data_IF_591061972784
#
_entry.id   IF_591061972784
#
_cell.length_a   1.000
_cell.length_b   1.000
_cell.length_c   1.000
_cell.angle_alpha   90.00
_cell.angle_beta   90.00
_cell.angle_gamma   90.00
#
_symmetry.space_group_name_H-M   'P 1'
#
loop_
_entity.id
_entity.type
_entity.pdbx_description
1 polymer ?
#
# COMPACT_ATOMS: atom_id res chain seq x y z
N UNK A 1 15.47 3.79 -0.04
CA UNK A 1 14.23 4.02 -0.78
C UNK A 1 13.39 5.23 -1.13
N UNK A 2 13.30 5.51 0.57
CA UNK A 2 13.01 7.00 0.67
C UNK A 2 13.90 8.07 0.10
N UNK A 3 15.34 7.31 0.38
CA UNK A 3 16.56 8.56 -0.04
C UNK A 3 16.43 8.68 -1.22
N UNK A 4 17.22 7.80 -2.16
CA UNK A 4 16.89 7.85 -3.58
C UNK A 4 15.85 8.93 -4.20
N UNK A 5 14.59 9.44 -3.84
CA UNK A 5 13.78 10.30 -4.60
C UNK A 5 14.06 11.42 -4.04
N UNK A 6 14.82 11.63 -2.87
CA UNK A 6 15.45 12.99 -2.25
C UNK A 6 16.75 13.93 -3.07
N UNK A 7 17.88 13.01 -3.20
CA UNK A 7 19.09 13.56 -3.29
C UNK A 7 19.29 14.27 -5.27
N UNK A 8 18.97 13.45 -5.90
CA UNK A 8 18.95 14.31 -7.17
C UNK A 8 17.89 15.41 -7.00
N UNK A 9 16.72 15.25 -6.89
CA UNK A 9 15.48 16.07 -7.09
C UNK A 9 15.81 17.35 -6.14
N UNK A 10 16.93 17.20 -5.28
CA UNK A 10 17.50 18.17 -4.59
C UNK A 10 18.79 19.15 -5.16
N UNK A 11 19.57 18.45 -6.21
CA UNK A 11 20.49 19.09 -6.50
C UNK A 11 20.17 19.71 -7.52
N UNK A 12 18.74 19.55 -8.51
CA UNK A 12 18.25 19.63 -9.72
C UNK A 12 17.68 21.26 -9.12
N UNK A 13 16.82 21.13 -8.03
CA UNK A 13 15.93 21.87 -7.86
C UNK A 13 17.09 23.57 -7.27
N UNK A 14 17.80 23.23 -6.64
CA UNK A 14 18.88 23.97 -6.77
C UNK A 14 19.97 24.55 -7.58
N UNK A 15 20.19 23.82 -8.45
CA UNK A 15 20.92 24.15 -9.90
C UNK A 15 21.13 25.74 -10.18
N UNK A 16 20.03 26.28 -10.36
CA UNK A 16 19.42 27.63 -10.77
C UNK A 16 20.76 28.90 -9.52
N UNK A 17 20.54 28.19 -8.71
CA UNK A 17 21.39 28.92 -7.40
C UNK A 17 22.60 28.91 -7.35
N UNK A 18 23.58 28.11 -8.17
CA UNK A 18 24.53 27.71 -8.12
C UNK A 18 25.30 28.19 -8.07
N UNK A 19 26.85 28.43 -8.22
CA UNK A 19 27.48 29.31 -8.72
C UNK A 19 28.30 28.21 -9.40
N UNK A 20 29.38 29.06 -10.91
CA UNK A 20 29.61 28.30 -11.54
C UNK A 20 30.53 26.54 -11.08
N UNK A 21 31.56 27.07 -9.96
CA UNK A 21 31.96 25.85 -9.95
C UNK A 21 31.22 24.90 -9.07
N UNK A 22 30.14 25.26 -8.36
CA UNK A 22 28.96 24.31 -8.06
C UNK A 22 28.05 23.61 -8.86
N UNK A 23 27.94 23.96 -10.36
CA UNK A 23 26.91 23.78 -11.21
C UNK A 23 28.36 22.73 -11.50
N UNK A 24 29.79 22.73 -12.10
CA UNK A 24 30.20 21.77 -12.25
C UNK A 24 30.48 20.59 -11.15
N UNK A 25 30.35 20.38 -9.75
CA UNK A 25 30.14 19.32 -8.87
C UNK A 25 28.57 18.91 -9.12
N UNK A 26 27.31 20.12 -9.35
CA UNK A 26 25.83 19.04 -9.45
C UNK A 26 26.14 18.22 -10.65
N UNK A 27 26.93 18.34 -11.80
CA UNK A 27 27.05 18.04 -12.71
C UNK A 27 27.52 16.33 -12.88
N UNK A 28 28.67 17.10 -11.89
CA UNK A 28 29.46 15.27 -11.93
C UNK A 28 29.21 14.16 -11.49
N UNK A 29 28.45 14.74 -9.70
CA UNK A 29 27.12 14.19 -9.14
C UNK A 29 25.55 13.61 -9.45
N UNK A 30 25.03 14.28 -10.78
CA UNK A 30 24.53 13.79 -11.52
C UNK A 30 24.68 12.89 -12.33
N UNK A 31 25.65 12.31 -12.67
CA UNK A 31 25.81 11.23 -13.46
C UNK A 31 25.53 10.13 -12.69
N UNK A 32 25.42 10.37 -11.59
CA UNK A 32 25.35 8.52 -10.89
C UNK A 32 25.86 7.46 -10.86
N UNK A 33 27.36 8.09 -10.94
CA UNK A 33 28.72 7.13 -11.09
C UNK A 33 29.24 6.55 -9.74
N UNK A 34 29.60 4.90 -9.38
CA UNK A 34 30.17 4.60 -8.29
C UNK A 34 31.50 5.50 -7.83
N UNK A 35 31.71 6.13 -6.80
CA UNK A 35 33.22 6.76 -6.00
C UNK A 35 33.88 5.61 -5.57
N UNK A 36 34.39 4.77 -6.65
CA UNK A 36 35.78 4.26 -6.12
C UNK A 36 37.17 4.88 -5.90
N UNK A 37 37.39 4.72 -4.49
CA UNK A 37 38.46 5.81 -4.15
C UNK A 37 38.58 7.25 -4.09
N UNK A 38 37.83 7.92 -3.87
CA UNK A 38 37.84 9.50 -4.29
C UNK A 38 37.62 9.85 -2.69
N UNK A 39 38.36 10.08 -2.16
CA UNK A 39 38.45 10.99 -1.02
C UNK A 39 38.13 12.46 -1.30
N UNK A 40 38.07 13.11 0.06
CA UNK A 40 37.60 14.80 -0.30
C UNK A 40 38.73 15.65 -1.20
N UNK A 41 40.10 15.52 -0.74
CA UNK A 41 41.00 15.79 -1.19
C UNK A 41 41.06 15.43 -3.26
N UNK A 42 41.16 14.35 -3.23
CA UNK A 42 40.69 13.92 -5.08
C UNK A 42 39.72 14.31 -5.30
N UNK A 43 38.41 14.70 -4.87
CA UNK A 43 37.57 15.14 -5.40
C UNK A 43 37.79 16.66 -5.75
N UNK A 44 38.54 17.55 -5.13
CA UNK A 44 38.71 18.66 -5.25
C UNK A 44 40.24 18.89 -5.92
N UNK A 45 40.90 17.89 -6.41
CA UNK A 45 41.55 17.89 -7.85
C UNK A 45 40.76 17.70 -8.61
N UNK A 46 40.27 16.67 -8.68
CA UNK A 46 39.21 15.99 -10.03
C UNK A 46 38.40 17.23 -10.41
N UNK A 47 37.83 17.46 -9.92
CA UNK A 47 36.79 18.90 -9.87
C UNK A 47 37.45 20.28 -10.08
N UNK A 48 38.72 20.32 -9.72
CA UNK A 48 39.19 21.51 -9.84
C UNK A 48 38.24 23.08 -9.05
N UNK A 49 38.12 22.39 -7.73
CA UNK A 49 37.58 23.22 -6.63
C UNK A 49 38.21 23.16 -5.28
N UNK A 50 38.32 24.19 -4.41
CA UNK A 50 38.33 24.35 -3.20
C UNK A 50 37.60 23.45 -1.92
N UNK A 51 37.78 22.48 -1.13
CA UNK A 51 37.20 22.03 -0.20
C UNK A 51 35.94 22.70 0.50
N UNK A 52 36.09 24.42 0.35
CA UNK A 52 34.90 25.46 1.04
C UNK A 52 33.80 25.11 -0.01
N UNK A 53 34.41 25.27 -1.45
CA UNK A 53 33.45 24.99 -2.48
C UNK A 53 32.34 23.60 -2.48
N UNK A 54 33.57 22.46 -1.97
CA UNK A 54 32.37 21.38 -1.79
C UNK A 54 31.33 21.14 -0.79
N UNK A 55 31.87 22.22 0.35
CA UNK A 55 31.29 22.15 1.65
C UNK A 55 29.76 23.14 1.09
N UNK A 56 30.00 24.52 0.30
CA UNK A 56 28.65 25.31 0.32
C UNK A 56 28.34 24.47 -1.10
N UNK A 57 28.54 23.69 -1.86
CA UNK A 57 27.39 23.22 -3.10
C UNK A 57 26.56 22.01 -1.51
N UNK A 58 26.91 21.39 -0.75
CA UNK A 58 26.59 20.31 -0.59
C UNK A 58 25.64 21.64 0.98
N UNK A 59 25.81 22.31 1.43
CA UNK A 59 25.15 23.16 1.94
C UNK A 59 23.74 23.90 1.25
N UNK A 60 24.38 24.06 -0.29
CA UNK A 60 22.99 24.28 -0.74
C UNK A 60 21.96 23.47 -1.21
N UNK A 61 22.24 22.28 -1.49
CA UNK A 61 21.87 21.37 -1.12
C UNK A 61 21.29 20.41 0.04
N UNK A 62 21.16 21.64 1.43
CA UNK A 62 20.65 20.84 2.19
C UNK A 62 21.11 20.40 3.14
N UNK A 63 22.54 19.72 3.16
CA UNK A 63 23.34 19.24 3.87
C UNK A 63 24.22 19.99 5.03
N UNK A 64 24.35 19.39 6.03
CA UNK A 64 25.42 20.10 7.34
C UNK A 64 26.86 20.77 6.16
N UNK A 65 26.63 19.45 5.57
CA UNK A 65 28.46 19.63 5.34
C UNK A 65 28.99 18.39 4.43
N UNK A 66 29.99 18.90 3.11
CA UNK A 66 30.45 17.61 2.38
C UNK A 66 30.43 16.01 2.81
N UNK A 67 30.83 16.15 3.99
CA UNK A 67 30.64 14.68 4.14
C UNK A 67 29.35 13.69 4.58
N UNK A 68 28.67 14.83 4.89
CA UNK A 68 27.52 14.22 5.11
C UNK A 68 26.75 13.97 3.48
N UNK A 69 27.11 15.15 2.70
CA UNK A 69 26.34 14.78 1.34
C UNK A 69 26.88 13.37 0.67
N UNK A 70 28.44 13.31 0.82
CA UNK A 70 28.83 12.24 0.35
C UNK A 70 28.48 10.48 0.66
N UNK A 71 28.52 10.89 1.77
CA UNK A 71 27.32 9.70 2.86
C UNK A 71 26.23 8.99 2.55
N UNK A 72 25.40 9.84 1.91
CA UNK A 72 23.90 10.03 1.32
C UNK A 72 24.31 9.55 -0.15
N UNK A 73 25.32 10.45 -1.17
CA UNK A 73 25.55 9.64 -2.40
C UNK A 73 25.87 8.08 -2.41
N UNK A 74 26.55 8.04 -1.48
CA UNK A 74 27.36 6.32 -1.47
C UNK A 74 26.37 5.30 -1.24
N UNK A 75 25.70 5.78 -0.61
CA UNK A 75 24.19 5.10 -0.08
C UNK A 75 23.41 5.05 -1.43
N UNK A 76 23.24 6.41 -2.32
CA UNK A 76 22.16 6.09 -3.08
C UNK A 76 22.99 5.13 -4.40
N UNK A 77 24.38 5.48 -4.37
CA UNK A 77 24.86 4.26 -5.71
C UNK A 77 24.66 3.38 -5.68
N UNK A 78 25.18 2.44 -3.99
CA UNK A 78 25.00 0.80 -3.50
C UNK A 78 23.64 0.91 -3.79
N UNK A 79 22.45 1.73 -3.25
CA UNK A 79 21.18 1.10 -3.48
C UNK A 79 20.80 1.05 -4.68
N UNK A 80 21.60 1.48 -6.11
CA UNK A 80 21.37 1.48 -7.26
C UNK A 80 22.14 0.52 -8.43
N UNK A 81 23.16 -0.02 -7.19
CA UNK A 81 24.15 -0.87 -7.91
C UNK A 81 23.21 -2.36 -7.21
N UNK A 82 22.72 -2.26 -6.23
CA UNK A 82 21.81 -3.50 -5.84
C UNK A 82 20.54 -3.94 -6.40
N UNK A 83 19.69 -2.60 -6.71
CA UNK A 83 18.54 -2.52 -7.62
C UNK A 83 19.12 -3.09 -9.35
N UNK A 84 20.29 -2.68 -9.93
CA UNK A 84 20.87 -3.29 -10.96
C UNK A 84 21.33 -4.62 -11.07
N UNK A 85 20.37 -5.17 -10.38
CA UNK A 85 20.86 -6.73 -10.09
C UNK A 85 19.37 -7.57 -10.42
N UNK A 86 18.99 -7.15 -10.67
CA UNK A 86 17.01 -6.67 -10.65
C UNK A 86 17.21 -7.18 -12.44
N UNK A 87 16.12 -7.72 -13.11
CA UNK A 87 16.00 -7.58 -13.98
C UNK A 87 14.55 -6.54 -13.81
N UNK A 88 14.50 -5.79 -15.60
CA UNK A 88 14.29 -5.06 -15.51
C UNK A 88 12.47 -5.17 -15.29
N UNK A 89 11.75 -6.42 -15.29
CA UNK A 89 10.76 -6.59 -15.06
C UNK A 89 10.75 -7.16 -13.71
N UNK A 90 11.35 -7.34 -12.99
CA UNK A 90 11.42 -7.50 -11.41
C UNK A 90 11.32 -6.53 -10.74
N UNK A 91 12.07 -5.26 -11.43
CA UNK A 91 12.03 -3.77 -10.74
C UNK A 91 10.88 -3.24 -11.09
N UNK A 92 10.20 -3.37 -12.18
CA UNK A 92 8.59 -2.61 -12.43
C UNK A 92 7.58 -3.40 -11.28
N UNK A 93 7.66 -5.02 -11.05
CA UNK A 93 6.64 -5.52 -10.32
C UNK A 93 7.00 -4.78 -8.74
N UNK A 94 8.03 -4.28 -8.34
CA UNK A 94 8.60 -3.63 -6.73
C UNK A 94 8.41 -2.48 -7.02
N UNK A 95 8.10 -1.45 -7.63
CA UNK A 95 7.69 -0.80 -8.06
C UNK A 95 6.36 0.03 -8.32
N UNK A 96 5.80 -0.83 -8.97
CA UNK A 96 4.63 -1.35 -8.94
C UNK A 96 3.52 -1.36 -7.29
N UNK A 97 4.41 -2.26 -6.67
CA UNK A 97 4.15 -2.38 -5.45
C UNK A 97 4.64 -1.09 -4.17
N UNK A 98 5.56 -0.68 -4.60
CA UNK A 98 5.45 0.74 -4.05
C UNK A 98 4.94 1.88 -4.17
N UNK A 99 4.40 1.53 -5.62
CA UNK A 99 3.71 2.82 -5.89
C UNK A 99 2.15 2.54 -5.21
N UNK A 100 1.56 1.57 -4.85
CA UNK A 100 0.19 1.07 -4.49
C UNK A 100 0.52 1.14 -2.95
N UNK A 101 1.35 1.06 -2.28
CA UNK A 101 2.00 1.17 -1.15
C UNK A 101 1.46 2.61 -0.60
N UNK A 102 2.34 3.17 -1.49
CA UNK A 102 1.96 4.83 -1.42
C UNK A 102 0.86 5.83 -1.56
N UNK A 103 0.06 5.17 -2.36
CA UNK A 103 -1.36 5.32 -2.49
C UNK A 103 -2.36 4.75 -1.81
N UNK A 104 -2.14 3.80 -1.29
CA UNK A 104 -2.96 3.73 0.16
C UNK A 104 -2.91 4.40 0.87
N UNK A 105 -1.78 5.07 1.49
CA UNK A 105 -1.44 6.20 2.54
C UNK A 105 -2.44 6.94 1.94
N UNK A 106 -2.87 7.51 0.44
CA UNK A 106 -3.92 8.54 0.66
C UNK A 106 -5.19 8.43 0.46
N UNK A 107 -5.88 7.11 0.76
CA UNK A 107 -7.41 6.48 0.41
C UNK A 107 -7.49 5.99 1.48
N UNK A 108 -6.70 5.83 2.51
CA UNK A 108 -7.09 4.39 3.93
C UNK A 108 -7.31 6.10 4.84
N UNK A 109 -8.40 6.08 5.39
CA UNK A 109 -9.45 7.15 6.64
C UNK A 109 -9.58 5.98 7.86
N UNK A 110 -8.52 6.35 8.84
CA UNK A 110 -8.62 5.48 10.03
C UNK A 110 -10.51 5.47 11.01
N UNK A 111 -10.89 6.20 10.57
CA UNK A 111 -12.31 6.71 11.49
C UNK A 111 -13.16 5.55 10.53
N UNK A 112 -12.69 5.37 9.31
CA UNK A 112 -13.34 4.48 8.21
C UNK A 112 -13.48 2.98 8.95
N UNK A 113 -12.16 2.64 9.06
CA UNK A 113 -11.59 1.84 9.45
C UNK A 113 -12.16 0.62 10.65
N UNK A 114 -12.43 2.49 11.85
CA UNK A 114 -12.97 2.11 12.94
C UNK A 114 -14.34 1.66 12.95
N UNK A 115 -15.35 2.43 12.26
CA UNK A 115 -16.67 1.74 12.05
C UNK A 115 -16.63 0.63 11.27
N UNK A 116 -15.91 0.53 10.29
CA UNK A 116 -16.30 -0.71 9.62
C UNK A 116 -16.04 -2.09 10.75
N UNK A 117 -14.93 -1.91 11.67
CA UNK A 117 -14.30 -2.64 12.36
C UNK A 117 -15.60 -2.80 13.51
N UNK A 118 -16.18 -1.86 14.11
CA UNK A 118 -17.41 -2.03 14.84
C UNK A 118 -18.63 -2.62 14.30
N UNK A 119 -19.40 -2.60 12.69
CA UNK A 119 -19.82 -3.21 11.95
C UNK A 119 -19.71 -5.06 11.76
N UNK A 120 -18.32 -5.49 12.24
CA UNK A 120 -17.84 -6.14 11.88
C UNK A 120 -18.27 -6.99 13.17
N UNK A 121 -17.81 -6.33 14.55
CA UNK A 121 -17.88 -6.68 15.98
C UNK A 121 -19.62 -6.63 16.08
N UNK A 122 -20.38 -5.86 16.01
CA UNK A 122 -21.71 -6.07 15.92
C UNK A 122 -22.55 -7.13 15.36
N UNK A 123 -21.85 -7.47 14.12
CA UNK A 123 -22.69 -8.82 13.39
C UNK A 123 -22.97 -9.46 13.76
N UNK A 124 -24.00 -10.82 13.74
CA UNK A 124 -23.48 -11.80 14.48
C UNK A 124 -23.02 -12.93 12.62
N UNK A 125 -23.03 -12.77 12.23
CA UNK A 125 -23.06 -13.20 10.73
C UNK A 125 -22.36 -12.67 9.68
N UNK A 126 -21.28 -12.19 9.17
CA UNK A 126 -20.23 -11.76 8.41
C UNK A 126 -20.22 -12.72 7.13
N UNK A 127 -20.97 -12.20 5.75
CA UNK A 127 -20.88 -12.81 4.65
C UNK A 127 -20.17 -11.78 3.50
N UNK A 128 -18.82 -12.88 2.86
CA UNK A 128 -17.83 -11.85 1.80
C UNK A 128 -18.36 -12.30 0.64
N UNK A 129 -18.68 -11.45 0.08
CA UNK A 129 -19.07 -11.79 -1.75
C UNK A 129 -17.53 -11.32 -2.57
N UNK A 130 -17.17 -12.21 -3.43
CA UNK A 130 -16.45 -12.00 -4.22
C UNK A 130 -16.17 -12.89 -5.63
N UNK A 131 -15.31 -12.32 -6.41
CA UNK A 131 -15.28 -13.32 -8.04
C UNK A 131 -13.78 -13.33 -7.88
N UNK A 132 -13.44 -14.50 -8.98
CA UNK A 132 -12.09 -14.65 -9.37
C UNK A 132 -11.26 -14.58 -8.40
N UNK A 133 -10.12 -13.94 -8.43
CA UNK A 133 -9.13 -13.52 -7.28
C UNK A 133 -9.45 -12.96 -6.29
N UNK A 134 -10.17 -12.32 -6.22
CA UNK A 134 -10.99 -11.29 -4.92
C UNK A 134 -11.20 -12.44 -3.77
N UNK A 135 -11.90 -13.59 -4.45
CA UNK A 135 -12.49 -14.71 -3.31
C UNK A 135 -11.08 -15.31 -2.43
N UNK A 136 -10.13 -15.17 -2.96
CA UNK A 136 -8.58 -15.89 -2.31
C UNK A 136 -8.15 -14.81 -1.55
N UNK A 137 -8.43 -13.13 -1.83
CA UNK A 137 -7.67 -12.05 -0.54
C UNK A 137 -9.10 -12.22 0.32
N UNK A 138 -10.65 -12.36 0.29
CA UNK A 138 -11.48 -12.72 2.05
C UNK A 138 -11.18 -13.96 2.01
N UNK A 139 -10.80 -15.24 1.08
CA UNK A 139 -10.48 -16.11 2.08
C UNK A 139 -9.67 -15.90 3.02
N UNK A 140 -8.24 -15.15 2.84
CA UNK A 140 -7.54 -14.72 4.01
C UNK A 140 -7.91 -14.24 4.97
N UNK A 141 -9.05 -12.99 4.61
CA UNK A 141 -9.70 -12.19 5.63
C UNK A 141 -10.77 -13.02 6.38
N UNK A 142 -11.76 -13.91 6.03
CA UNK A 142 -11.90 -15.08 6.57
C UNK A 142 -10.95 -15.94 7.85
N UNK A 143 -10.52 -16.04 7.66
CA UNK A 143 -9.32 -17.28 8.37
C UNK A 143 -8.27 -16.15 9.29
N UNK A 144 -8.48 -15.03 9.15
CA UNK A 144 -7.80 -14.12 10.29
C UNK A 144 -8.80 -13.83 10.73
N UNK A 145 -10.31 -13.22 10.61
CA UNK A 145 -10.95 -12.70 11.50
C UNK A 145 -11.93 -13.81 12.05
N UNK A 146 -11.58 -15.44 11.54
CA UNK A 146 -12.36 -16.31 12.35
C UNK A 146 -11.45 -16.29 14.06
N UNK A 147 -10.39 -16.47 13.66
CA UNK A 147 -9.39 -16.47 14.86
C UNK A 147 -9.78 -15.11 16.26
N UNK A 148 -10.57 -14.52 15.87
CA UNK A 148 -10.80 -13.11 16.50
C UNK A 148 -12.27 -13.53 16.94
N UNK A 149 -13.21 -14.52 16.80
CA UNK A 149 -14.05 -15.18 17.26
C UNK A 149 -15.76 -14.37 16.06
N UNK A 150 -14.72 -14.17 15.14
CA UNK A 150 -15.98 -13.51 13.99
C UNK A 150 -16.29 -14.95 13.09
N UNK A 151 -18.18 -15.30 13.48
CA UNK A 151 -18.86 -15.98 12.73
C UNK A 151 -18.78 -15.51 10.60
N UNK A 152 -17.64 -16.08 9.84
CA UNK A 152 -18.00 -15.75 8.35
C UNK A 152 -18.00 -16.48 7.29
N UNK A 153 -18.64 -16.49 6.45
CA UNK A 153 -18.29 -17.22 4.76
C UNK A 153 -18.42 -16.34 3.75
N UNK A 154 -17.30 -16.99 2.88
CA UNK A 154 -16.85 -16.39 1.70
C UNK A 154 -17.72 -17.00 0.40
N UNK A 155 -18.37 -16.32 -0.22
CA UNK A 155 -19.46 -16.80 -1.35
C UNK A 155 -18.97 -16.43 -2.26
N UNK A 156 -18.44 -16.75 -3.50
CA UNK A 156 -17.78 -16.80 -4.85
C UNK A 156 -18.99 -17.21 -6.26
N UNK A 157 -20.11 -17.84 -5.91
CA UNK A 157 -21.03 -18.52 -7.07
C UNK A 157 -22.56 -17.40 -6.97
N UNK A 158 -22.70 -17.89 -8.03
CA UNK A 158 -24.19 -16.85 -8.05
C UNK A 158 -24.98 -17.73 -7.30
N UNK A 159 -25.55 -18.29 -7.31
CA UNK A 159 -26.65 -19.21 -6.75
C UNK A 159 -26.33 -18.85 -5.43
N UNK A 160 -25.10 -19.48 -4.92
CA UNK A 160 -25.08 -18.92 -3.44
C UNK A 160 -25.42 -17.55 -3.23
N UNK A 161 -24.97 -17.18 -3.57
CA UNK A 161 -25.12 -15.78 -3.30
C UNK A 161 -26.36 -15.23 -3.19
N UNK A 162 -27.24 -15.68 -4.65
CA UNK A 162 -28.88 -15.01 -4.06
C UNK A 162 -29.42 -16.29 -3.20
N UNK A 163 -29.24 -17.29 -2.95
CA UNK A 163 -30.11 -18.22 -1.81
C UNK A 163 -29.51 -17.45 -0.76
N UNK A 164 -27.93 -17.27 -0.75
CA UNK A 164 -27.73 -16.37 1.36
C UNK A 164 -28.46 -15.08 1.20
N UNK A 165 -28.33 -13.93 -0.13
CA UNK A 165 -29.49 -13.46 0.39
C UNK A 165 -30.84 -13.21 0.94
N UNK A 166 -31.59 -14.67 0.96
CA UNK A 166 -32.66 -14.84 1.30
C UNK A 166 -32.73 -15.33 2.91
N UNK A 167 -31.64 -15.19 3.36
CA UNK A 167 -31.30 -15.49 4.61
C UNK A 167 -30.56 -14.27 5.64
N UNK A 168 -30.35 -13.42 4.82
CA UNK A 168 -29.63 -11.99 5.55
C UNK A 168 -31.18 -11.00 6.34
N UNK A 169 -30.65 -10.74 7.28
CA UNK A 169 -31.40 -9.96 7.89
C UNK A 169 -30.23 -8.56 8.45
N UNK A 170 -31.08 -7.48 9.42
CA UNK A 170 -29.98 -6.69 10.45
C UNK A 170 -28.95 -7.13 11.02
N UNK A 171 -28.74 -8.09 11.48
CA UNK A 171 -27.94 -8.93 12.30
C UNK A 171 -26.82 -9.46 11.71
N UNK A 172 -26.80 -9.24 10.06
CA UNK A 172 -25.78 -9.39 9.14
C UNK A 172 -25.33 -8.50 8.81
N UNK A 173 -23.75 -8.69 8.41
CA UNK A 173 -22.57 -7.83 8.04
C UNK A 173 -22.23 -8.64 6.58
N UNK A 174 -22.49 -7.65 5.49
CA UNK A 174 -21.92 -8.30 3.91
C UNK A 174 -20.67 -7.32 3.53
N UNK A 175 -19.76 -7.82 3.14
CA UNK A 175 -18.42 -7.30 2.74
C UNK A 175 -18.46 -7.68 0.99
N UNK A 176 -18.33 -7.00 0.21
CA UNK A 176 -18.23 -7.35 -1.26
C UNK A 176 -16.85 -6.68 -1.76
N UNK A 177 -16.56 -7.61 -2.64
CA UNK A 177 -15.01 -7.35 -2.90
C UNK A 177 -14.88 -7.16 -4.59
N UNK A 178 -15.03 -5.90 -5.32
CA UNK A 178 -14.93 -5.92 -6.60
C UNK A 178 -14.18 -4.72 -7.02
N UNK A 179 -13.20 -5.16 -7.37
CA UNK A 179 -11.44 -4.19 -7.28
C UNK A 179 -12.13 -3.37 -9.01
N UNK A 180 -12.56 -4.00 -9.88
CA UNK A 180 -13.30 -3.01 -10.53
C UNK A 180 -14.31 -1.75 -10.24
N UNK A 181 -15.02 -2.53 -9.59
CA UNK A 181 -16.46 -1.76 -9.15
C UNK A 181 -17.67 -2.39 -10.20
N UNK A 182 -17.48 -2.99 -10.67
CA UNK A 182 -18.24 -3.61 -12.29
C UNK A 182 -18.96 -4.95 -11.83
N UNK A 183 -18.51 -5.51 -10.94
CA UNK A 183 -18.50 -7.01 -10.60
C UNK A 183 -20.35 -7.40 -10.60
N UNK A 184 -21.23 -7.52 -11.27
CA UNK A 184 -22.60 -7.27 -11.56
C UNK A 184 -23.08 -8.10 -10.19
N UNK A 185 -22.78 -9.51 -9.86
CA UNK A 185 -23.32 -10.20 -8.98
C UNK A 185 -22.86 -9.83 -7.43
N UNK A 186 -21.53 -9.24 -7.76
CA UNK A 186 -21.32 -8.68 -5.98
C UNK A 186 -21.92 -8.05 -6.11
N UNK A 187 -22.07 -6.71 -6.74
CA UNK A 187 -22.94 -5.38 -6.44
C UNK A 187 -24.45 -5.18 -6.48
N UNK A 188 -24.85 -6.56 -6.95
CA UNK A 188 -26.79 -7.08 -7.07
C UNK A 188 -26.34 -7.17 -5.64
N UNK A 189 -25.76 -8.58 -5.50
CA UNK A 189 -25.52 -8.99 -3.72
C UNK A 189 -25.59 -8.21 -2.45
N UNK A 190 -24.61 -7.41 -2.87
CA UNK A 190 -24.57 -6.05 -1.87
C UNK A 190 -26.03 -5.12 -1.65
N UNK A 191 -26.56 -4.95 -3.10
CA UNK A 191 -28.19 -4.31 -2.97
C UNK A 191 -29.10 -5.17 -2.42
N UNK A 192 -29.16 -6.25 -2.54
CA UNK A 192 -30.47 -7.10 -2.24
C UNK A 192 -30.32 -7.32 -0.56
N UNK A 193 -28.48 -7.64 0.13
CA UNK A 193 -28.27 -7.27 1.35
C UNK A 193 -28.81 -6.22 1.77
N UNK A 194 -28.97 -4.83 1.47
CA UNK A 194 -28.91 -3.55 1.89
C UNK A 194 -30.67 -3.73 2.15
N UNK A 195 -31.04 -4.29 1.17
CA UNK A 195 -32.65 -4.55 0.83
C UNK A 195 -33.51 -5.29 2.45
N UNK A 196 -32.43 -6.09 2.38
CA UNK A 196 -33.16 -6.62 3.82
C UNK A 196 -32.31 -6.30 4.84
N UNK A 197 -32.18 -5.54 5.28
CA UNK A 197 -31.70 -4.34 6.61
C UNK A 197 -29.94 -5.03 6.96
N UNK A 198 -29.29 -5.66 6.50
CA UNK A 198 -28.14 -6.31 6.58
C UNK A 198 -27.20 -5.02 6.57
N UNK A 199 -26.42 -4.85 6.94
CA UNK A 199 -25.09 -3.80 7.00
C UNK A 199 -24.12 -4.51 5.70
N UNK A 200 -23.33 -3.54 4.77
CA UNK A 200 -22.96 -3.45 3.71
C UNK A 200 -21.59 -2.63 3.78
N UNK A 201 -20.88 -3.06 3.32
CA UNK A 201 -19.33 -2.48 2.67
C UNK A 201 -18.94 -2.93 1.37
N UNK A 202 -18.47 -1.82 0.30
CA UNK A 202 -18.06 -2.41 -0.98
C UNK A 202 -16.44 -2.00 -0.89
N UNK A 203 -15.63 -3.20 -1.24
CA UNK A 203 -14.00 -2.54 -1.40
C UNK A 203 -14.25 -2.62 -2.73
N UNK A 204 -13.69 -1.40 -3.41
CA UNK A 204 -13.16 -1.43 -4.84
C UNK A 204 -12.51 -0.06 -5.19
N UNK A 205 -11.38 0.01 -6.08
CA UNK A 205 -10.78 1.00 -6.29
C UNK A 205 -11.47 1.99 -7.55
N UNK A 206 -12.91 2.08 -7.97
CA UNK A 206 -13.76 3.08 -8.06
C UNK A 206 -14.51 3.37 -7.09
N UNK A 207 -14.60 5.16 -7.28
CA UNK A 207 -14.86 6.22 -6.91
C UNK A 207 -16.37 5.99 -7.13
N UNK A 208 -17.19 6.39 -6.29
CA UNK A 208 -18.76 6.14 -6.62
C UNK A 208 -19.08 7.74 -5.75
N UNK A 209 -20.32 8.20 -6.72
CA UNK A 209 -20.80 9.46 -6.47
C UNK A 209 -21.76 9.23 -5.13
N UNK A 210 -21.99 10.12 -3.82
CA UNK A 210 -22.94 9.59 -3.12
C UNK A 210 -24.44 9.14 -3.21
N UNK A 211 -25.30 10.06 -4.64
CA UNK A 211 -26.45 9.39 -5.18
C UNK A 211 -26.56 7.76 -5.69
N UNK A 212 -25.45 7.51 -6.11
CA UNK A 212 -25.50 6.04 -6.59
C UNK A 212 -25.27 4.74 -5.06
N UNK A 213 -24.76 5.56 -3.85
CA UNK A 213 -24.63 4.84 -2.71
C UNK A 213 -25.62 4.07 -2.73
N UNK A 214 -25.77 2.76 -2.36
CA UNK A 214 -26.67 1.61 -1.55
C UNK A 214 -25.77 0.72 -0.31
N UNK A 215 -24.50 0.96 -0.26
CA UNK A 215 -23.91 0.87 0.51
C UNK A 215 -23.50 1.37 1.99
N UNK A 216 -23.54 0.74 3.23
CA UNK A 216 -23.45 1.83 4.23
C UNK A 216 -21.68 2.29 4.26
N UNK A 217 -21.04 1.78 3.48
CA UNK A 217 -19.58 1.93 3.54
C UNK A 217 -18.86 1.63 1.94
N UNK A 218 -18.20 2.62 1.48
CA UNK A 218 -17.01 2.47 0.37
C UNK A 218 -15.61 2.24 1.05
N UNK A 219 -14.95 0.83 0.77
CA UNK A 219 -13.81 1.11 1.19
C UNK A 219 -12.75 1.15 -0.23
N UNK A 220 -12.50 1.95 -0.47
CA UNK A 220 -11.57 2.79 -1.39
C UNK A 220 -10.09 1.97 -1.51
N UNK A 221 -9.67 1.27 -2.26
CA UNK A 221 -8.48 0.32 -2.84
C UNK A 221 -7.63 1.16 -3.57
N UNK A 222 -6.42 0.93 -3.44
CA UNK A 222 -5.46 1.88 -3.74
C UNK A 222 -5.36 1.07 -5.43
N UNK A 223 -4.91 1.46 -6.44
CA UNK A 223 -5.00 1.49 -7.88
C UNK A 223 -3.94 1.93 -8.66
N UNK A 224 -2.96 1.10 -9.22
CA UNK A 224 -2.20 1.18 -10.37
C UNK A 224 -2.72 1.16 -11.48
N UNK A 225 -2.02 1.63 -12.55
CA UNK A 225 -3.08 1.50 -13.69
C UNK A 225 -3.54 0.16 -14.35
N UNK A 226 -4.96 -0.08 -14.51
CA UNK A 226 -5.45 -1.59 -15.12
C UNK A 226 -5.17 -2.11 -14.44
N UNK A 227 -5.01 -2.50 -12.62
CA UNK A 227 -5.03 -2.90 -12.00
C UNK A 227 -5.95 -3.99 -11.85
N UNK A 228 -7.18 -3.80 -12.32
CA UNK A 228 -8.75 -4.51 -12.42
C UNK A 228 -8.61 -5.62 -13.46
N UNK A 229 -7.85 -5.40 -14.23
CA UNK A 229 -7.73 -6.95 -15.15
C UNK A 229 -6.53 -7.70 -15.05
N UNK A 230 -5.69 -7.56 -14.10
CA UNK A 230 -4.56 -8.76 -13.66
C UNK A 230 -3.17 -7.88 -14.32
N UNK A 231 -2.97 -6.92 -13.94
CA UNK A 231 -1.58 -6.51 -14.69
C UNK A 231 -0.64 -6.87 -13.97
N UNK A 232 1.08 -6.54 -13.99
CA UNK A 232 1.94 -6.84 -13.28
C UNK A 232 1.88 -7.20 -12.06
N UNK A 233 1.36 -6.65 -11.13
CA UNK A 233 0.97 -7.46 -10.13
C UNK A 233 -0.37 -7.75 -9.71
N UNK A 234 -0.27 -8.86 -8.33
CA UNK A 234 -1.76 -9.12 -7.90
C UNK A 234 -2.82 -7.95 -8.21
N UNK A 235 -4.21 -8.13 -8.02
CA UNK A 235 -5.45 -7.22 -8.15
C UNK A 235 -5.81 -7.92 -5.93
N UNK A 236 -5.29 -9.15 -5.65
CA UNK A 236 -5.89 -9.33 -4.42
C UNK A 236 -4.81 -8.17 -3.66
N UNK A 237 -3.60 -7.65 -4.02
CA UNK A 237 -2.79 -7.14 -2.86
C UNK A 237 -3.52 -6.09 -2.31
N UNK A 238 -4.20 -5.29 -2.94
CA UNK A 238 -4.62 -4.29 -1.96
C UNK A 238 -5.61 -4.50 -1.12
N UNK A 239 -6.63 -5.62 -1.36
CA UNK A 239 -7.71 -6.20 -0.38
C UNK A 239 -6.78 -7.31 0.74
N UNK A 240 -5.57 -7.66 0.76
CA UNK A 240 -4.93 -7.84 1.64
C UNK A 240 -4.46 -6.99 2.25
N UNK A 241 -3.80 -6.26 1.84
CA UNK A 241 -3.55 -4.76 2.76
C UNK A 241 -4.49 -3.98 3.57
N UNK A 242 -5.52 -3.92 3.39
CA UNK A 242 -6.71 -3.31 3.75
C UNK A 242 -7.06 -4.64 4.73
N UNK A 243 -7.24 -5.34 4.75
CA UNK A 243 -7.48 -6.69 5.82
C UNK A 243 -6.77 -6.60 6.50
N UNK A 244 -5.17 -6.34 6.68
CA UNK A 244 -4.40 -6.51 7.30
C UNK A 244 -4.47 -5.02 8.35
N UNK A 245 -4.76 -3.86 7.92
CA UNK A 245 -4.81 -2.89 8.32
C UNK A 245 -6.42 -3.13 8.93
N UNK A 246 -7.73 -2.91 8.84
CA UNK A 246 -8.42 -3.34 9.41
C UNK A 246 -8.61 -4.50 10.90
N UNK A 247 -7.79 -5.55 10.39
CA UNK A 247 -7.78 -6.87 11.62
C UNK A 247 -6.52 -6.27 12.28
N UNK A 248 -5.64 -5.33 12.36
CA UNK A 248 -5.00 -4.61 12.70
C UNK A 248 -5.69 -3.84 14.15
N UNK A 249 -6.34 -3.09 13.81
CA UNK A 249 -7.67 -2.38 14.85
C UNK A 249 -8.45 -3.10 15.23
N UNK A 250 -8.78 -4.01 14.67
CA UNK A 250 -9.72 -5.11 15.63
C UNK A 250 -9.17 -6.02 16.65
N UNK A 251 -8.17 -5.85 16.63
CA UNK A 251 -7.34 -7.10 17.41
C UNK A 251 -6.88 -5.83 18.74
N UNK A 252 -6.80 -4.99 18.37
CA UNK A 252 -6.58 -4.08 19.97
C UNK A 252 -7.35 -4.06 21.22
N UNK A 253 -8.69 -4.68 20.97
CA UNK A 253 -9.15 -4.93 21.95
C UNK A 253 -8.92 -6.17 23.19
N UNK A 254 -8.69 -5.96 23.79
CA UNK A 254 -8.49 -7.43 24.94
C UNK A 254 -9.22 -8.37 24.84
N UNK A 255 -10.66 -8.74 24.24
CA UNK A 255 -11.04 -9.96 24.23
C UNK A 255 -10.56 -10.63 23.14
N UNK A 256 -10.82 -9.04 22.04
CA UNK A 256 -10.04 -10.19 20.67
C UNK A 256 -8.40 -10.74 21.06
N UNK A 257 -7.52 -10.28 21.18
CA UNK A 257 -6.61 -10.56 21.80
C UNK A 257 -6.68 -12.02 22.89
N UNK A 258 -7.55 -12.29 23.69
CA UNK A 258 -8.21 -13.29 24.09
C UNK A 258 -8.05 -14.44 22.92
N UNK A 259 -8.91 -14.57 22.08
CA UNK A 259 -9.51 -15.44 21.22
C UNK A 259 -8.12 -15.80 20.33
N UNK A 260 -7.52 -14.77 19.66
CA UNK A 260 -6.76 -14.83 19.26
C UNK A 260 -5.19 -15.60 19.83
N UNK A 261 -4.69 -15.38 20.75
CA UNK A 261 -3.71 -16.59 22.11
C UNK A 261 -4.34 -17.75 21.81
N UNK A 262 -5.67 -18.55 21.90
CA UNK A 262 -6.01 -19.52 21.60
C UNK A 262 -6.26 -20.10 20.28
N UNK A 263 -5.94 -19.39 19.40
CA UNK A 263 -5.17 -19.89 18.12
C UNK A 263 -4.30 -20.48 17.59
N UNK A 264 -3.27 -20.18 18.71
CA UNK A 264 -1.49 -20.32 18.61
C UNK A 264 -1.73 -21.95 18.65
N UNK A 265 -1.41 -22.78 18.00
CA UNK A 265 -1.34 -24.05 17.93
C UNK A 265 0.44 -24.09 18.28
N UNK A 266 0.77 -24.17 19.44
CA UNK A 266 2.05 -24.72 19.78
C UNK A 266 2.50 -26.01 19.24
N UNK A 267 3.25 -26.13 18.14
CA UNK A 267 3.92 -27.42 17.40
C UNK A 267 4.95 -27.80 18.50
N UNK A 268 5.06 -28.96 19.18
CA UNK A 268 5.83 -29.56 19.71
C UNK A 268 7.43 -29.76 18.79
N UNK A 269 8.38 -29.13 19.17
CA UNK A 269 9.57 -29.09 18.65
C UNK A 269 10.40 -30.50 18.31
#
# INVERSE_FOLDING_TARGET
MLLQKELIPMIEANLPNMAYAEKDIAKFFLKQQPLTNYSSEALCECLNVSKATLTRFAKKCGFKGFRQFIFKYQEMIREKEKLALYTEATEKVLSDYEEMLRKTYTVLDEVQLERIAEMIETAERVYLYGKGSSVLALQEMKMRFMRLGVIGEVLSDEDMILWNNLLLNENCLVIGASVSGQTDIVLEGLQKAADKGAKTVLMTTRKFDEEDCFFDELLLLASTNHLSYGNRISPQFPILLITDCLFSHYLESPERQYYYNQTIIHKEE
#
